data_IF_310759697956
#
_entry.id   IF_310759697956
#
_cell.length_a   1.000
_cell.length_b   1.000
_cell.length_c   1.000
_cell.angle_alpha   90.00
_cell.angle_beta   90.00
_cell.angle_gamma   90.00
#
_symmetry.space_group_name_H-M   'P 1'
#
loop_
_entity.id
_entity.type
_entity.pdbx_description
1 polymer ?
#
# COMPACT_ATOMS: atom_id res chain seq x y z
N UNK A 1 23.01 -13.12 1.82
CA UNK A 1 22.60 -14.21 1.12
C UNK A 1 23.06 -15.24 0.92
N UNK A 2 22.94 -16.34 0.81
CA UNK A 2 23.65 -18.18 1.24
C UNK A 2 22.37 -18.89 0.84
N UNK A 3 23.02 -19.31 -0.63
CA UNK A 3 22.51 -20.11 -1.49
C UNK A 3 23.26 -21.83 -0.72
N UNK A 4 21.52 -22.86 -0.36
CA UNK A 4 22.03 -24.04 -0.26
C UNK A 4 21.59 -24.80 -1.70
N UNK A 5 22.62 -25.28 -2.07
CA UNK A 5 22.20 -26.40 -3.45
C UNK A 5 20.71 -27.24 -3.04
N UNK A 6 20.28 -27.84 -4.04
CA UNK A 6 19.59 -28.71 -3.30
C UNK A 6 19.89 -30.31 -2.82
N UNK A 7 21.18 -30.60 -3.23
CA UNK A 7 22.25 -31.73 -2.34
C UNK A 7 22.25 -31.64 -0.86
N UNK A 8 22.39 -30.42 -0.69
CA UNK A 8 23.48 -29.74 0.88
C UNK A 8 21.83 -29.70 1.67
N UNK A 9 20.25 -29.76 0.85
CA UNK A 9 18.85 -29.27 2.12
C UNK A 9 18.30 -30.63 2.06
N UNK A 10 18.17 -30.99 3.03
CA UNK A 10 17.58 -32.38 3.72
C UNK A 10 16.32 -32.27 3.03
N UNK A 11 15.45 -31.49 2.71
CA UNK A 11 13.86 -31.41 1.87
C UNK A 11 14.48 -31.85 0.66
N UNK A 12 15.62 -31.57 -0.63
CA UNK A 12 15.73 -31.91 -1.54
C UNK A 12 15.96 -30.52 -2.65
N UNK A 13 15.16 -29.12 -1.72
CA UNK A 13 15.33 -28.20 -2.32
C UNK A 13 16.11 -26.99 -2.29
N UNK A 14 16.29 -26.92 -3.16
CA UNK A 14 17.45 -25.57 -3.13
C UNK A 14 16.64 -24.48 -2.30
N UNK A 15 17.47 -24.08 -1.90
CA UNK A 15 17.44 -22.48 -0.46
C UNK A 15 17.67 -21.35 -1.19
N UNK A 16 17.46 -20.18 -1.14
CA UNK A 16 17.83 -19.09 -0.79
C UNK A 16 17.81 -18.32 0.65
N UNK A 17 18.55 -18.44 1.56
CA UNK A 17 18.75 -18.06 2.72
C UNK A 17 19.23 -16.14 2.78
N UNK A 18 17.99 -15.33 3.06
CA UNK A 18 18.77 -13.83 3.05
C UNK A 18 18.92 -13.95 4.86
N UNK A 19 20.11 -13.39 5.26
CA UNK A 19 20.64 -13.23 6.49
C UNK A 19 19.97 -11.56 7.00
N UNK A 20 18.90 -11.37 7.33
CA UNK A 20 18.56 -9.89 7.61
C UNK A 20 18.94 -9.46 9.18
N UNK A 21 20.04 -8.73 8.96
CA UNK A 21 20.19 -7.80 10.06
C UNK A 21 20.02 -7.26 11.33
N UNK A 22 18.81 -7.18 11.15
CA UNK A 22 17.87 -6.77 12.27
C UNK A 22 17.24 -8.19 13.10
N UNK A 23 17.95 -9.36 12.99
CA UNK A 23 17.61 -10.52 14.04
C UNK A 23 17.53 -9.80 15.35
N UNK A 24 18.90 -9.06 15.57
CA UNK A 24 19.56 -8.69 17.14
C UNK A 24 18.00 -7.66 17.23
N UNK A 25 18.10 -6.57 17.18
CA UNK A 25 16.81 -5.76 17.20
C UNK A 25 15.52 -6.31 17.66
N UNK A 26 15.02 -7.52 16.64
CA UNK A 26 13.61 -7.87 16.76
C UNK A 26 13.61 -8.73 18.19
N UNK A 27 15.02 -9.84 18.30
CA UNK A 27 15.31 -10.47 19.16
C UNK A 27 14.90 -9.67 20.79
N UNK A 28 15.35 -8.33 21.03
CA UNK A 28 15.58 -7.31 22.18
C UNK A 28 14.20 -7.01 22.10
N UNK A 29 12.97 -6.83 21.33
CA UNK A 29 11.86 -6.07 21.10
C UNK A 29 11.05 -7.47 22.34
N UNK A 30 11.31 -8.63 21.55
CA UNK A 30 10.99 -10.27 21.94
C UNK A 30 11.05 -10.57 23.59
N UNK A 31 12.61 -9.96 24.00
CA UNK A 31 12.53 -10.25 25.14
C UNK A 31 11.93 -9.08 26.54
N UNK A 32 11.53 -8.11 25.73
CA UNK A 32 11.01 -6.75 26.41
C UNK A 32 9.95 -6.49 26.34
N UNK A 33 9.14 -7.43 25.91
CA UNK A 33 8.04 -7.17 25.39
C UNK A 33 7.25 -5.78 25.20
N UNK A 34 8.41 -5.33 24.73
CA UNK A 34 8.04 -3.71 23.80
C UNK A 34 7.43 -3.70 22.54
N UNK A 35 7.22 -4.94 21.97
CA UNK A 35 7.06 -5.11 20.53
C UNK A 35 5.40 -4.10 20.45
N UNK A 36 4.86 -3.32 21.47
CA UNK A 36 3.63 -2.47 21.29
C UNK A 36 4.38 -0.99 21.38
N UNK A 37 5.33 -0.59 21.80
CA UNK A 37 5.69 0.35 21.67
C UNK A 37 6.02 1.51 21.02
N UNK A 38 5.96 0.70 19.51
CA UNK A 38 6.36 1.50 17.95
C UNK A 38 5.05 2.44 18.68
N UNK A 39 4.84 3.79 18.10
CA UNK A 39 3.61 4.20 17.88
C UNK A 39 3.38 4.59 16.48
N UNK A 40 2.31 3.07 16.37
CA UNK A 40 1.41 3.06 15.22
C UNK A 40 0.59 4.32 15.38
N UNK A 41 0.90 5.45 14.33
CA UNK A 41 0.19 6.40 14.36
C UNK A 41 -1.54 6.00 13.69
N UNK A 42 -1.87 5.00 13.95
CA UNK A 42 -3.49 4.62 14.41
C UNK A 42 -2.96 3.55 15.20
N UNK A 43 -4.19 3.43 16.35
CA UNK A 43 -4.19 2.45 17.01
C UNK A 43 -4.63 0.82 16.21
N UNK A 44 -3.98 -0.10 15.91
CA UNK A 44 -4.53 -0.99 14.25
C UNK A 44 -4.98 -1.93 15.26
N UNK A 45 -6.27 -2.29 15.30
CA UNK A 45 -7.03 -3.11 16.70
C UNK A 45 -7.10 -4.19 15.83
N UNK A 46 -6.02 -4.10 14.30
CA UNK A 46 -6.04 -5.97 14.22
C UNK A 46 -4.46 -6.62 14.28
N UNK A 47 -4.93 -8.00 14.34
CA UNK A 47 -3.43 -8.31 14.57
C UNK A 47 -2.67 -8.22 13.56
N UNK A 48 -1.03 -8.39 13.92
CA UNK A 48 -0.31 -8.35 12.37
C UNK A 48 -0.44 -9.10 11.60
N UNK A 49 -1.15 -10.55 11.89
CA UNK A 49 -2.03 -11.23 10.60
C UNK A 49 -2.80 -10.65 9.59
N UNK A 50 -3.66 -10.20 10.33
CA UNK A 50 -4.85 -9.53 9.71
C UNK A 50 -4.21 -8.26 8.81
N UNK A 51 -3.48 -7.55 9.61
CA UNK A 51 -2.87 -5.96 8.70
C UNK A 51 -2.20 -6.74 7.42
N UNK A 52 -1.39 -7.61 7.53
CA UNK A 52 -0.60 -8.29 6.40
C UNK A 52 -1.84 -8.56 4.90
N UNK A 53 -2.81 -9.43 5.89
CA UNK A 53 -3.90 -10.36 4.21
C UNK A 53 -4.36 -8.82 4.04
N UNK A 54 -5.00 -7.69 5.08
CA UNK A 54 -5.37 -6.39 4.89
C UNK A 54 -4.60 -5.53 3.37
N UNK A 55 -3.37 -5.33 3.74
CA UNK A 55 -2.39 -4.62 2.69
C UNK A 55 -2.23 -5.79 1.62
N UNK A 56 -2.37 -6.83 1.58
CA UNK A 56 -1.97 -7.83 0.58
C UNK A 56 -3.66 -8.02 -0.49
N UNK A 57 -4.36 -7.92 -0.04
CA UNK A 57 -5.63 -7.24 -0.45
C UNK A 57 -5.56 -6.07 -1.25
N UNK A 58 -5.43 -4.74 -0.39
CA UNK A 58 -4.96 -3.44 -0.95
C UNK A 58 -4.44 -3.32 -2.17
N UNK A 59 -3.21 -4.12 -2.20
CA UNK A 59 -2.31 -3.59 -3.01
C UNK A 59 -3.11 -4.66 -4.06
N UNK A 60 -3.69 -5.74 -3.80
CA UNK A 60 -4.34 -6.68 -5.37
C UNK A 60 -4.69 -5.58 -5.75
N UNK A 61 -6.08 -4.70 -5.40
CA UNK A 61 -6.60 -3.37 -6.20
C UNK A 61 -6.05 -2.64 -7.41
N UNK A 62 -4.59 -2.72 -6.69
CA UNK A 62 -4.16 -1.43 -7.81
C UNK A 62 -3.75 -2.35 -8.31
N UNK A 63 -3.00 -3.81 -8.54
CA UNK A 63 -2.60 -4.20 -9.92
C UNK A 63 -3.52 -4.44 -10.30
N UNK A 64 -4.81 -4.92 -10.56
CA UNK A 64 -6.05 -5.37 -11.22
C UNK A 64 -6.08 -4.14 -12.16
N UNK A 65 -5.87 -2.93 -12.04
CA UNK A 65 -6.35 -1.51 -12.16
C UNK A 65 -4.88 -0.80 -13.29
N UNK A 66 -4.88 -1.33 -14.78
CA UNK A 66 -4.78 -0.38 -15.63
C UNK A 66 -4.53 0.94 -15.95
N UNK A 67 -3.95 1.75 -15.12
CA UNK A 67 -3.92 3.24 -15.45
C UNK A 67 -3.59 3.99 -16.87
N UNK A 68 -3.27 2.99 -17.69
CA UNK A 68 -3.22 3.71 -18.95
C UNK A 68 -4.28 3.29 -19.97
N UNK A 69 -5.63 2.73 -19.01
CA UNK A 69 -6.98 2.43 -20.12
C UNK A 69 -7.49 3.56 -19.32
N UNK A 70 -8.19 4.02 -20.60
CA UNK A 70 -9.36 5.52 -20.80
C UNK A 70 -10.60 4.30 -19.69
N UNK A 71 -11.16 5.18 -18.72
CA UNK A 71 -12.18 4.44 -17.94
C UNK A 71 -13.64 5.06 -18.97
N UNK A 72 -13.77 5.86 -19.84
CA UNK A 72 -14.87 6.43 -20.38
C UNK A 72 -15.05 4.93 -21.68
N UNK A 73 -13.99 5.29 -22.49
CA UNK A 73 -13.97 5.15 -23.78
C UNK A 73 -13.29 3.68 -24.26
N UNK A 74 -11.97 3.23 -22.74
CA UNK A 74 -11.63 2.00 -23.17
C UNK A 74 -10.31 1.82 -23.75
N UNK A 75 -9.89 3.15 -24.59
CA UNK A 75 -8.65 3.41 -25.46
C UNK A 75 -7.51 3.53 -24.29
N UNK A 76 -6.28 3.13 -25.31
CA UNK A 76 -5.16 2.94 -24.56
C UNK A 76 -4.62 4.55 -24.34
N UNK A 77 -4.09 5.14 -23.04
CA UNK A 77 -3.80 6.27 -23.03
C UNK A 77 -2.00 6.07 -23.17
N UNK A 78 -1.39 7.51 -23.25
CA UNK A 78 0.24 7.39 -23.33
C UNK A 78 0.66 8.25 -22.39
N UNK A 79 1.81 8.11 -21.89
CA UNK A 79 2.29 9.40 -21.01
C UNK A 79 2.85 10.17 -21.88
N UNK A 80 2.54 11.76 -21.87
CA UNK A 80 3.22 13.16 -22.60
C UNK A 80 4.17 13.25 -22.01
N UNK A 81 4.00 13.67 -20.72
CA UNK A 81 5.32 14.24 -20.06
C UNK A 81 5.37 14.37 -18.19
N UNK A 82 6.15 14.59 -17.91
CA UNK A 82 6.13 14.32 -16.46
C UNK A 82 5.88 15.95 -15.81
N UNK A 83 5.33 16.49 -14.66
CA UNK A 83 5.35 17.71 -13.91
C UNK A 83 6.16 17.95 -12.79
N UNK A 84 7.18 18.30 -12.42
CA UNK A 84 7.70 18.00 -11.51
C UNK A 84 7.45 19.53 -10.14
N UNK A 85 7.54 20.55 -11.57
CA UNK A 85 7.28 22.05 -10.53
C UNK A 85 6.39 22.20 -9.91
N UNK A 86 6.46 22.35 -8.65
CA UNK A 86 5.13 22.08 -7.50
C UNK A 86 4.62 23.78 -8.04
N UNK A 87 4.81 24.61 -8.24
CA UNK A 87 4.41 26.03 -8.53
C UNK A 87 3.49 25.84 -10.02
N UNK A 88 3.46 24.97 -11.14
CA UNK A 88 2.80 24.57 -11.80
C UNK A 88 2.15 23.53 -11.86
N UNK A 89 2.14 22.76 -10.83
CA UNK A 89 1.04 21.97 -10.28
C UNK A 89 0.11 22.35 -9.68
N UNK A 90 0.45 23.53 -8.73
CA UNK A 90 -0.41 23.99 -8.17
C UNK A 90 -1.61 24.78 -9.02
N UNK A 91 -0.65 25.72 -10.09
CA UNK A 91 -1.53 26.57 -10.65
C UNK A 91 -2.46 25.59 -11.57
N UNK A 92 -2.35 24.28 -12.15
CA UNK A 92 -3.22 23.15 -13.02
C UNK A 92 -4.03 22.73 -12.25
N UNK A 93 -3.72 22.51 -11.06
CA UNK A 93 -4.75 21.68 -9.73
C UNK A 93 -5.86 23.38 -9.74
N UNK A 94 -5.00 24.48 -9.24
CA UNK A 94 -6.16 25.54 -9.25
C UNK A 94 -7.26 25.74 -9.92
N UNK A 95 -6.91 25.93 -11.17
CA UNK A 95 -7.72 26.25 -12.42
C UNK A 95 -8.63 25.38 -12.62
N UNK A 96 -8.37 23.69 -12.64
CA UNK A 96 -9.31 22.42 -12.62
C UNK A 96 -10.00 22.31 -10.50
N UNK A 97 -10.29 23.22 -10.20
CA UNK A 97 -10.88 23.15 -9.33
C UNK A 97 -10.40 21.98 -8.31
N UNK A 98 -9.28 21.03 -8.38
CA UNK A 98 -9.02 19.86 -7.86
C UNK A 98 -7.72 20.33 -6.66
N UNK A 99 -7.36 21.54 -6.27
CA UNK A 99 -6.30 21.69 -5.16
C UNK A 99 -7.08 21.91 -3.82
N UNK A 100 -6.93 20.53 -3.63
CA UNK A 100 -7.34 19.93 -2.00
C UNK A 100 -5.89 20.03 -0.92
N UNK A 101 -6.17 20.79 -0.31
CA UNK A 101 -5.31 21.55 1.09
C UNK A 101 -5.72 20.60 2.17
N UNK A 102 -6.55 19.76 2.36
CA UNK A 102 -7.07 18.88 3.37
C UNK A 102 -6.16 17.82 3.44
N UNK A 103 -5.59 17.87 4.45
CA UNK A 103 -4.42 16.44 5.13
C UNK A 103 -5.54 15.13 4.70
N UNK A 104 -4.43 14.48 3.69
CA UNK A 104 -5.01 12.67 3.09
C UNK A 104 -4.92 12.05 4.38
N UNK A 105 -5.24 12.51 5.84
CA UNK A 105 -5.96 11.86 6.96
C UNK A 105 -6.95 10.90 6.46
N UNK A 106 -6.84 9.52 6.98
CA UNK A 106 -8.22 8.78 6.23
C UNK A 106 -9.54 9.16 7.07
N UNK A 107 -10.12 8.99 6.43
CA UNK A 107 -11.40 9.90 6.86
C UNK A 107 -12.14 8.93 8.11
N UNK A 108 -12.21 9.69 9.31
CA UNK A 108 -12.98 9.35 10.46
C UNK A 108 -13.75 8.11 10.50
N UNK A 109 -14.01 7.11 10.59
CA UNK A 109 -14.69 6.03 10.30
C UNK A 109 -15.59 6.28 11.47
N UNK A 110 -17.07 6.76 10.93
CA UNK A 110 -18.23 7.22 12.12
C UNK A 110 -18.52 5.69 11.71
N UNK A 111 -19.14 5.04 12.60
CA UNK A 111 -19.55 3.37 12.57
C UNK A 111 -21.44 3.28 12.00
N UNK A 112 -21.85 4.40 11.76
CA UNK A 112 -23.03 4.88 11.45
C UNK A 112 -22.85 5.24 9.75
N UNK A 113 -21.54 5.28 9.26
CA UNK A 113 -21.48 6.13 8.08
C UNK A 113 -21.71 4.66 7.27
N UNK A 114 -22.75 4.46 6.57
CA UNK A 114 -23.08 3.82 5.28
C UNK A 114 -22.14 4.03 4.49
N UNK A 115 -21.05 3.21 4.20
CA UNK A 115 -20.26 3.51 2.69
C UNK A 115 -21.31 4.12 1.66
N UNK A 116 -21.33 5.11 0.82
CA UNK A 116 -22.69 5.09 0.03
C UNK A 116 -21.83 4.91 -1.31
N UNK A 117 -22.14 3.86 -1.85
CA UNK A 117 -22.10 3.01 -3.18
C UNK A 117 -21.95 3.87 -4.26
N UNK A 118 -22.33 4.91 -4.20
CA UNK A 118 -22.07 5.58 -5.13
C UNK A 118 -20.39 5.96 -5.80
N UNK A 119 -19.63 5.81 -5.50
CA UNK A 119 -18.33 5.21 -5.99
C UNK A 119 -18.13 4.41 -6.84
N UNK A 120 -19.04 3.02 -7.03
CA UNK A 120 -19.33 1.71 -7.82
C UNK A 120 -20.66 2.15 -9.11
N UNK A 121 -21.27 3.44 -8.37
CA UNK A 121 -22.52 3.64 -10.01
C UNK A 121 -21.47 4.38 -10.58
N UNK A 122 -20.12 4.96 -10.53
CA UNK A 122 -19.58 5.65 -11.64
C UNK A 122 -18.66 5.09 -12.18
N UNK A 123 -18.68 3.78 -12.16
CA UNK A 123 -17.97 3.09 -12.34
C UNK A 123 -17.78 2.07 -13.98
N UNK A 124 -19.65 2.23 -13.52
CA UNK A 124 -20.34 0.64 -14.20
C UNK A 124 -21.44 1.98 -15.38
N UNK A 125 -21.25 2.82 -15.80
CA UNK A 125 -22.37 3.39 -17.06
C UNK A 125 -21.20 4.07 -17.93
#
# INVERSE_FOLDING_TARGET
MIYVPAEDSADGVAKVVYTSKDRKSRGMRKKACTDDTIPAVMPNDLSSKESRQNWARLIQKIYEVDPLVCPKCQGSMKIISFIEEHGVIEKILRHLDLWDVRNHDPPHHDPTQKVSDYILDLVCA
#
